data_IF_769165232386
#
_entry.id   IF_769165232386
#
_cell.length_a   1.000
_cell.length_b   1.000
_cell.length_c   1.000
_cell.angle_alpha   90.00
_cell.angle_beta   90.00
_cell.angle_gamma   90.00
#
_symmetry.space_group_name_H-M   'P 1'
#
loop_
_entity.id
_entity.type
_entity.pdbx_description
1 polymer ?
#
# COMPACT_ATOMS: atom_id res chain seq x y z
N UNK A 1 1.54 8.88 23.85
CA UNK A 1 0.99 7.40 24.09
C UNK A 1 2.32 6.49 23.99
N UNK A 2 2.55 5.59 24.86
CA UNK A 2 3.61 4.76 24.94
C UNK A 2 4.14 4.55 23.46
N UNK A 3 5.61 4.29 23.29
CA UNK A 3 5.95 3.73 21.37
C UNK A 3 5.37 2.28 21.56
N UNK A 4 6.05 1.80 22.58
CA UNK A 4 5.48 0.12 22.48
C UNK A 4 3.97 -0.37 21.75
N UNK A 5 3.56 0.65 22.45
CA UNK A 5 1.75 0.64 22.02
C UNK A 5 1.51 1.24 20.61
N UNK A 6 2.34 2.09 20.50
CA UNK A 6 2.13 2.74 18.98
C UNK A 6 2.77 1.93 18.24
N UNK A 7 3.48 1.31 18.33
CA UNK A 7 4.15 0.07 17.67
C UNK A 7 3.86 -1.14 17.18
N UNK A 8 2.78 -1.57 18.14
CA UNK A 8 2.19 -2.85 17.90
C UNK A 8 0.71 -2.18 16.96
N UNK A 9 0.45 -0.91 17.27
CA UNK A 9 -0.80 -0.75 16.71
C UNK A 9 -0.34 -0.20 15.09
N UNK A 10 0.87 0.18 14.94
CA UNK A 10 1.34 0.59 13.61
C UNK A 10 1.51 -1.18 13.35
N UNK A 11 2.07 -2.14 13.72
CA UNK A 11 2.19 -3.40 13.46
C UNK A 11 0.37 -3.94 12.73
N UNK A 12 -0.23 -4.13 13.82
CA UNK A 12 -1.40 -4.59 13.34
C UNK A 12 -2.38 -4.11 12.51
N UNK A 13 -1.76 -2.84 11.45
CA UNK A 13 -2.42 -2.17 10.48
C UNK A 13 -1.83 -2.42 9.62
N UNK A 14 -0.27 -2.51 9.54
CA UNK A 14 0.55 -2.73 8.28
C UNK A 14 0.14 -4.36 7.99
N UNK A 15 0.23 -5.26 8.94
CA UNK A 15 -0.43 -6.37 8.20
C UNK A 15 -1.83 -6.80 8.01
N UNK A 16 -2.55 -5.68 8.59
CA UNK A 16 -4.19 -6.05 8.09
C UNK A 16 -4.18 -5.22 6.70
N UNK A 17 -3.16 -4.07 6.07
CA UNK A 17 -3.07 -3.52 4.92
C UNK A 17 -2.13 -4.86 4.12
N UNK A 18 -1.31 -5.66 4.52
CA UNK A 18 -0.83 -6.42 3.88
C UNK A 18 -1.38 -7.71 2.59
N UNK A 19 -2.87 -8.02 4.43
CA UNK A 19 -3.56 -9.02 3.72
C UNK A 19 -4.03 -8.74 2.93
N UNK A 20 -4.90 -7.57 3.06
CA UNK A 20 -5.62 -6.69 2.13
C UNK A 20 -5.00 -6.79 0.43
N UNK A 21 -3.83 -6.52 0.36
CA UNK A 21 -3.14 -6.30 -0.53
C UNK A 21 -2.60 -7.57 -1.58
N UNK A 22 -3.07 -8.68 -0.74
CA UNK A 22 -2.42 -10.04 -1.13
C UNK A 22 -3.95 -10.63 -1.58
N UNK A 23 -5.14 -10.20 -1.70
CA UNK A 23 -6.32 -10.30 -2.54
C UNK A 23 -6.43 -10.13 -4.09
N UNK A 24 -6.78 -10.59 -4.32
CA UNK A 24 -7.06 -10.49 -6.00
C UNK A 24 -7.91 -9.37 -6.33
N UNK A 25 -8.44 -8.91 -5.98
CA UNK A 25 -9.75 -7.47 -5.85
C UNK A 25 -9.85 -7.46 -4.49
N UNK A 26 -9.22 -6.28 -3.79
CA UNK A 26 -9.02 -5.44 -2.53
C UNK A 26 -9.86 -3.90 -2.76
N UNK A 27 -10.61 -4.12 -1.38
CA UNK A 27 -11.29 -3.17 -1.38
C UNK A 27 -10.40 -1.36 -1.51
N UNK A 28 -9.95 -0.76 -2.44
CA UNK A 28 -9.09 0.25 -2.31
C UNK A 28 -9.28 1.78 -1.15
N UNK A 29 -10.59 1.90 -1.35
CA UNK A 29 -11.28 2.92 -0.34
C UNK A 29 -10.94 2.48 1.50
N UNK A 30 -10.98 0.93 1.68
CA UNK A 30 -10.49 0.49 3.19
C UNK A 30 -8.90 0.47 2.98
N UNK A 31 -8.25 0.55 1.76
CA UNK A 31 -6.94 0.21 1.98
C UNK A 31 -6.44 1.81 2.01
N UNK A 32 -7.04 2.83 1.81
CA UNK A 32 -6.91 4.47 1.45
C UNK A 32 -7.30 4.45 3.36
N UNK A 33 -8.05 3.95 3.86
CA UNK A 33 -8.71 4.81 5.20
C UNK A 33 -7.74 4.02 6.15
N UNK A 34 -7.33 2.42 6.11
CA UNK A 34 -6.10 2.29 6.84
C UNK A 34 -4.55 2.96 6.84
N UNK A 35 -4.71 2.95 5.35
CA UNK A 35 -3.19 3.97 5.62
C UNK A 35 -3.11 5.39 6.37
N UNK A 36 -4.51 5.99 6.14
CA UNK A 36 -4.97 7.01 6.77
C UNK A 36 -4.97 6.91 7.99
N UNK A 37 -5.17 5.71 8.85
CA UNK A 37 -5.16 5.55 10.17
C UNK A 37 -3.98 5.46 10.86
N UNK A 38 -2.88 4.69 9.73
CA UNK A 38 -1.49 4.55 10.00
C UNK A 38 -0.37 5.69 10.14
N UNK A 39 -1.05 6.62 9.14
CA UNK A 39 -0.44 8.10 8.97
C UNK A 39 -0.42 9.00 10.26
N UNK A 40 -2.12 8.74 10.67
CA UNK A 40 -2.27 9.14 12.02
C UNK A 40 -1.09 8.99 13.23
N UNK A 41 -1.22 7.92 13.43
CA UNK A 41 -0.63 7.06 14.59
C UNK A 41 0.67 7.59 14.14
N UNK A 42 1.67 7.45 12.96
CA UNK A 42 3.27 7.88 12.76
C UNK A 42 3.18 9.37 13.31
N UNK A 43 1.94 10.25 12.89
CA UNK A 43 2.60 11.53 13.02
C UNK A 43 2.43 12.63 14.71
N UNK A 44 1.67 11.07 15.34
CA UNK A 44 1.69 11.64 16.79
C UNK A 44 2.82 11.80 17.48
N UNK A 45 3.39 12.94 18.30
CA UNK A 45 4.21 13.55 19.16
C UNK A 45 4.95 11.88 20.14
N UNK A 46 6.30 12.25 20.22
CA UNK A 46 6.90 10.99 21.04
C UNK A 46 6.98 11.46 22.50
N UNK A 47 6.61 10.71 23.63
CA UNK A 47 7.27 11.30 24.80
C UNK A 47 8.68 11.84 24.98
N UNK A 48 8.98 12.82 25.28
CA UNK A 48 10.49 13.36 25.72
C UNK A 48 11.33 12.16 26.43
N UNK A 49 10.58 11.50 27.06
CA UNK A 49 11.23 10.72 27.94
C UNK A 49 11.08 8.68 27.20
N UNK A 50 10.57 8.61 26.21
CA UNK A 50 10.93 7.81 25.69
C UNK A 50 12.58 7.89 25.00
N UNK A 51 13.14 6.37 25.13
CA UNK A 51 14.48 6.00 24.17
C UNK A 51 14.44 6.72 22.84
N UNK A 52 15.52 7.58 22.63
CA UNK A 52 15.84 7.74 20.89
C UNK A 52 15.65 6.72 20.38
N UNK A 53 16.64 5.91 20.81
CA UNK A 53 17.69 4.68 20.14
C UNK A 53 16.22 3.71 19.61
N UNK A 54 15.06 3.65 20.88
CA UNK A 54 13.83 2.77 20.48
C UNK A 54 13.10 3.68 18.90
N UNK A 55 12.80 4.71 19.13
CA UNK A 55 12.26 5.49 18.72
C UNK A 55 12.80 5.33 17.20
N UNK A 56 14.04 5.56 17.24
CA UNK A 56 14.83 5.39 15.74
C UNK A 56 14.64 4.28 14.78
N UNK A 57 14.99 3.32 16.24
CA UNK A 57 14.02 1.69 15.11
C UNK A 57 12.83 1.75 14.80
N UNK A 58 12.28 2.13 15.34
CA UNK A 58 10.46 2.39 15.07
C UNK A 58 10.32 3.22 13.80
N UNK A 59 11.01 4.41 13.60
CA UNK A 59 10.65 4.92 12.55
C UNK A 59 11.31 4.50 11.60
N UNK A 60 12.47 3.36 11.36
CA UNK A 60 13.10 3.01 10.41
C UNK A 60 12.28 1.33 10.03
N UNK A 61 11.55 0.78 10.52
CA UNK A 61 10.89 -0.46 10.46
C UNK A 61 9.65 0.49 9.79
N UNK A 62 9.02 1.45 10.02
CA UNK A 62 7.81 1.93 8.95
C UNK A 62 8.05 2.28 7.78
N UNK A 63 9.00 3.30 7.96
CA UNK A 63 10.27 3.15 6.65
C UNK A 63 10.18 2.12 5.17
N UNK A 64 11.15 1.37 6.24
CA UNK A 64 11.38 0.05 5.44
C UNK A 64 10.09 -0.80 4.67
N UNK A 65 9.08 -0.79 5.64
CA UNK A 65 7.81 -1.14 5.11
C UNK A 65 7.08 -0.26 4.11
N UNK A 66 6.60 0.71 4.11
CA UNK A 66 6.65 1.65 3.14
C UNK A 66 7.43 1.62 1.85
N UNK A 67 8.51 1.13 1.82
CA UNK A 67 9.28 1.31 0.81
C UNK A 67 8.70 -0.32 -0.25
N UNK A 68 8.55 -1.25 0.62
CA UNK A 68 8.60 -2.59 0.01
C UNK A 68 7.12 -2.58 -0.39
N UNK A 69 5.94 -1.89 0.24
CA UNK A 69 4.90 -1.77 0.11
C UNK A 69 4.41 -0.66 -1.06
N UNK A 70 5.49 0.24 -1.16
CA UNK A 70 5.24 0.95 -2.30
C UNK A 70 5.74 0.11 -4.14
N UNK A 71 6.98 -0.36 -3.49
CA UNK A 71 7.72 -1.42 -5.18
C UNK A 71 6.15 -2.36 -5.34
N UNK A 72 6.01 -2.92 -4.74
CA UNK A 72 5.00 -3.87 -4.24
C UNK A 72 3.62 -3.52 -5.43
N UNK A 73 2.79 -2.17 -5.25
CA UNK A 73 1.87 -1.11 -5.54
C UNK A 73 2.06 -1.08 -6.50
N UNK A 74 3.35 -0.16 -7.08
CA UNK A 74 4.16 0.24 -8.56
C UNK A 74 3.98 -0.79 -9.31
N UNK A 75 4.37 -2.10 -9.09
CA UNK A 75 4.41 -3.03 -9.95
C UNK A 75 3.50 -3.64 -10.33
N UNK A 76 2.17 -3.83 -9.13
CA UNK A 76 0.73 -3.97 -9.69
C UNK A 76 0.48 -3.18 -10.63
N UNK A 77 0.30 -1.44 -10.41
CA UNK A 77 0.05 -0.44 -11.03
C UNK A 77 1.09 -1.27 -13.12
N UNK A 78 1.87 -0.82 -12.92
CA UNK A 78 2.38 -1.01 -13.67
C UNK A 78 1.76 -2.61 -14.55
N UNK A 79 1.69 -3.60 -14.21
CA UNK A 79 0.85 -4.79 -15.01
C UNK A 79 -0.24 -4.65 -15.27
N UNK A 80 -1.18 -4.01 -14.44
CA UNK A 80 -2.55 -3.17 -14.97
C UNK A 80 -2.67 -2.42 -16.26
N UNK A 81 -1.65 -1.66 -16.41
CA UNK A 81 -1.33 -0.55 -17.41
C UNK A 81 -1.28 -1.19 -18.88
N UNK A 82 -0.09 -2.18 -18.31
CA UNK A 82 0.19 -3.28 -19.52
C UNK A 82 -0.93 -3.96 -20.20
N UNK A 83 -1.78 -4.66 -19.31
CA UNK A 83 -3.30 -5.26 -19.48
C UNK A 83 -4.45 -4.74 -20.28
N UNK A 84 -4.29 -3.11 -19.56
CA UNK A 84 -5.36 -2.04 -20.62
C UNK A 84 -5.15 -2.19 -21.49
N UNK A 85 -3.51 -2.12 -21.89
CA UNK A 85 -3.06 -1.73 -23.48
C UNK A 85 -3.36 -2.98 -24.36
N UNK A 86 -3.05 -4.12 -23.95
CA UNK A 86 -3.64 -5.44 -24.43
C UNK A 86 -4.97 -5.45 -24.52
N UNK A 87 -5.92 -5.14 -24.24
CA UNK A 87 -7.59 -5.13 -24.06
C UNK A 87 -7.21 -4.52 -24.95
N UNK A 88 -7.31 -2.97 -25.01
CA UNK A 88 -7.37 -1.96 -26.04
C UNK A 88 -7.41 -2.22 -27.57
N UNK A 89 -6.01 -3.06 -27.50
CA UNK A 89 -4.95 -3.31 -29.04
C UNK A 89 -6.21 -4.77 -29.27
N UNK A 90 -6.23 -5.65 -28.87
CA UNK A 90 -7.46 -6.57 -28.83
C UNK A 90 -9.04 -5.84 -29.36
N UNK A 91 -9.42 -5.13 -28.37
CA UNK A 91 -10.66 -3.73 -29.54
C UNK A 91 -10.60 -3.77 -30.49
N UNK A 92 -9.06 -2.80 -30.74
CA UNK A 92 -9.12 -2.39 -32.02
C UNK A 92 -8.95 -3.31 -33.55
N UNK A 93 -8.12 -4.76 -32.90
CA UNK A 93 -8.18 -5.78 -33.77
C UNK A 93 -9.91 -6.31 -34.21
N UNK A 94 -10.69 -6.50 -33.41
CA UNK A 94 -12.05 -6.94 -33.51
C UNK A 94 -13.01 -5.71 -33.81
N UNK A 95 -12.53 -4.77 -34.46
CA UNK A 95 -13.19 -3.95 -34.92
C UNK A 95 -12.76 -3.60 -36.34
N UNK A 96 -11.74 -4.07 -36.53
CA UNK A 96 -10.78 -4.09 -38.02
C UNK A 96 -11.34 -5.20 -38.93
N UNK A 97 -12.02 -6.64 -37.99
CA UNK A 97 -12.43 -7.70 -38.86
C UNK A 97 -13.78 -7.58 -39.07
N UNK A 98 -14.74 -6.97 -38.25
CA UNK A 98 -15.87 -6.42 -38.19
C UNK A 98 -16.49 -5.52 -39.50
N UNK A 99 -15.46 -4.61 -40.14
CA UNK A 99 -15.69 -3.56 -41.00
C UNK A 99 -15.23 -4.19 -42.26
N UNK A 100 -14.62 -5.49 -42.68
CA UNK A 100 -14.38 -6.30 -43.94
C UNK A 100 -14.75 -7.19 -43.87
N UNK A 101 -15.73 -7.69 -43.51
CA UNK A 101 -16.42 -8.53 -43.56
C UNK A 101 -18.23 -7.88 -43.90
#
# INVERSE_FOLDING_TARGET
MQLAKKAELCQKLREKIDLLLESESYDIELVVALNDQLGQLLVQAVDPSEDVEQHALFLQQNLDWLKVSMAKLSKEKDAVAVSMLQVQKGRRAKHSYTQHN
#
